data_IF_871568839313
#
_entry.id   IF_871568839313
#
_cell.length_a   1.000
_cell.length_b   1.000
_cell.length_c   1.000
_cell.angle_alpha   90.00
_cell.angle_beta   90.00
_cell.angle_gamma   90.00
#
_symmetry.space_group_name_H-M   'P 1'
#
loop_
_entity.id
_entity.type
_entity.pdbx_description
1 polymer ?
#
# COMPACT_ATOMS: atom_id res chain seq x y z
N UNK A 1 -11.07 -9.95 -1.32
CA UNK A 1 -9.90 -9.97 0.70
C UNK A 1 -11.06 -9.84 1.32
N UNK A 2 -11.56 -10.42 2.64
CA UNK A 2 -12.25 -10.33 3.92
C UNK A 2 -11.23 -9.98 5.11
N UNK A 3 -10.93 -8.96 5.48
CA UNK A 3 -9.81 -8.85 6.70
C UNK A 3 -10.41 -9.13 7.56
N UNK A 4 -11.50 -9.12 8.26
CA UNK A 4 -11.95 -9.62 9.29
C UNK A 4 -13.93 -9.73 9.27
N UNK A 5 -14.22 -10.17 10.53
CA UNK A 5 -16.09 -11.01 10.58
C UNK A 5 -15.96 -10.37 11.87
N UNK A 6 -17.28 -9.80 12.02
CA UNK A 6 -17.70 -9.39 13.92
C UNK A 6 -19.30 -9.40 13.14
N UNK A 7 -20.16 -9.37 14.51
CA UNK A 7 -21.23 -9.75 14.32
C UNK A 7 -21.85 -7.79 14.75
N UNK A 8 -22.63 -6.79 13.71
CA UNK A 8 -23.21 -6.11 13.96
C UNK A 8 -24.27 -5.66 15.28
N UNK A 9 -23.48 -5.00 15.86
CA UNK A 9 -24.80 -4.32 16.89
C UNK A 9 -24.58 -2.70 17.16
N UNK A 10 -25.81 -2.13 16.84
CA UNK A 10 -26.23 -0.51 16.13
C UNK A 10 -25.22 -0.53 15.40
N UNK A 11 -24.42 0.46 15.24
CA UNK A 11 -23.58 0.91 14.27
C UNK A 11 -22.23 0.33 14.23
N UNK A 12 -21.79 -0.51 15.00
CA UNK A 12 -20.94 -0.55 15.22
C UNK A 12 -20.75 -2.37 14.92
N UNK A 13 -19.49 -2.91 14.77
CA UNK A 13 -19.35 -4.58 14.49
C UNK A 13 -17.87 -5.18 15.77
N UNK A 14 -19.08 -5.84 16.75
CA UNK A 14 -18.22 -6.20 17.80
C UNK A 14 -17.59 -7.41 17.23
N UNK A 15 -16.50 -8.13 17.39
CA UNK A 15 -15.58 -9.19 16.98
C UNK A 15 -15.53 -10.03 17.97
N UNK A 16 -16.13 -11.30 18.17
CA UNK A 16 -16.08 -12.41 19.06
C UNK A 16 -14.81 -12.56 19.73
N UNK A 17 -13.77 -11.75 20.30
CA UNK A 17 -12.85 -12.62 20.71
C UNK A 17 -13.08 -13.91 22.00
N UNK A 18 -13.32 -14.60 21.33
CA UNK A 18 -13.26 -16.35 21.85
C UNK A 18 -11.97 -16.41 22.44
N UNK A 19 -11.25 -16.54 23.63
CA UNK A 19 -9.91 -16.17 24.36
C UNK A 19 -9.44 -15.13 24.65
N UNK A 20 -8.94 -14.97 25.76
CA UNK A 20 -8.24 -13.71 26.22
C UNK A 20 -6.92 -13.39 25.35
N UNK A 21 -7.05 -13.12 24.16
CA UNK A 21 -5.69 -13.06 23.37
C UNK A 21 -6.61 -11.37 23.66
N UNK A 22 -5.76 -10.35 24.53
CA UNK A 22 -5.22 -9.18 24.88
C UNK A 22 -4.19 -9.22 23.74
N UNK A 23 -4.16 -8.58 22.98
CA UNK A 23 -2.91 -8.39 21.98
C UNK A 23 -1.83 -7.36 23.00
N UNK A 24 -1.21 -8.89 24.18
CA UNK A 24 -0.58 -7.63 25.08
C UNK A 24 0.97 -7.90 23.76
N UNK A 25 0.62 -7.05 23.01
CA UNK A 25 2.02 -6.30 22.35
C UNK A 25 2.85 -6.67 23.48
N UNK A 26 4.32 -7.31 23.18
CA UNK A 26 5.44 -7.71 24.07
C UNK A 26 5.96 -6.63 23.78
N UNK A 27 5.23 -5.79 24.91
CA UNK A 27 5.32 -4.21 24.91
C UNK A 27 6.87 -4.36 26.20
N UNK A 28 8.05 -4.43 26.08
CA UNK A 28 9.13 -4.71 26.98
C UNK A 28 9.48 -3.27 27.55
N UNK A 29 8.48 -2.28 27.34
CA UNK A 29 8.22 -1.09 28.44
C UNK A 29 6.73 -0.60 27.91
N UNK A 30 6.86 0.88 29.30
CA UNK A 30 5.51 1.54 28.84
C UNK A 30 5.29 2.16 27.52
N UNK A 31 6.75 2.47 27.54
CA UNK A 31 6.72 3.20 25.90
C UNK A 31 6.57 2.87 24.55
N UNK A 32 6.65 1.02 25.01
CA UNK A 32 6.13 0.39 23.67
C UNK A 32 4.64 0.00 23.55
N UNK A 33 4.08 -0.13 24.92
CA UNK A 33 2.70 -0.06 24.98
C UNK A 33 1.77 1.14 24.19
N UNK A 34 2.53 2.30 24.29
CA UNK A 34 2.07 3.65 23.99
C UNK A 34 2.02 3.70 22.43
N UNK A 35 3.24 3.37 22.12
CA UNK A 35 3.59 3.11 20.37
C UNK A 35 2.21 2.24 19.64
N UNK A 36 2.08 1.35 20.33
CA UNK A 36 1.15 0.30 19.99
C UNK A 36 -0.43 1.06 20.15
N UNK A 37 -0.48 1.57 21.23
CA UNK A 37 -1.79 2.31 21.50
C UNK A 37 -2.25 3.47 20.58
N UNK A 38 -1.24 4.43 20.21
CA UNK A 38 -1.33 5.09 19.12
C UNK A 38 -0.92 4.44 17.57
N UNK A 39 -1.06 3.50 17.53
CA UNK A 39 -1.26 2.95 16.14
C UNK A 39 0.17 3.35 15.27
N UNK A 40 0.97 2.82 16.16
CA UNK A 40 2.43 2.74 15.77
C UNK A 40 3.20 3.98 15.53
N UNK A 41 2.58 5.38 16.49
CA UNK A 41 3.53 6.25 16.36
C UNK A 41 4.85 6.56 16.65
N UNK A 42 5.64 7.38 15.74
CA UNK A 42 6.75 8.21 15.45
C UNK A 42 7.61 8.32 16.95
N UNK A 43 8.69 7.77 17.37
CA UNK A 43 9.35 8.06 18.40
C UNK A 43 9.52 9.15 18.87
N UNK A 44 9.69 10.35 17.85
CA UNK A 44 9.63 12.02 17.95
C UNK A 44 8.08 12.51 18.04
N UNK A 45 7.18 11.95 17.44
CA UNK A 45 5.68 12.24 17.74
C UNK A 45 5.61 11.92 19.31
N UNK A 46 5.82 10.62 19.84
CA UNK A 46 5.54 10.33 21.32
C UNK A 46 6.11 11.08 22.35
N UNK A 47 7.30 11.57 22.04
CA UNK A 47 8.08 12.86 22.77
C UNK A 47 7.72 14.15 22.94
N UNK A 48 6.83 14.36 21.49
CA UNK A 48 6.04 15.25 21.83
C UNK A 48 4.93 15.40 22.47
N UNK A 49 4.19 14.63 22.39
CA UNK A 49 3.05 14.15 23.35
C UNK A 49 3.66 13.66 24.96
N UNK A 50 4.48 13.31 25.29
CA UNK A 50 5.10 12.96 26.59
C UNK A 50 5.77 14.41 27.25
N UNK A 51 6.51 15.77 26.38
CA UNK A 51 6.24 16.70 26.60
C UNK A 51 4.84 17.65 27.14
N UNK A 52 3.94 16.95 26.17
CA UNK A 52 2.87 18.05 26.65
C UNK A 52 2.31 17.21 27.91
N UNK A 53 2.87 16.19 28.65
CA UNK A 53 2.01 15.23 29.62
C UNK A 53 0.88 14.64 29.17
N UNK A 54 0.57 14.52 27.46
CA UNK A 54 0.05 14.15 27.74
C UNK A 54 -0.64 12.07 27.49
N UNK A 55 1.28 11.50 27.84
CA UNK A 55 0.84 10.44 27.98
C UNK A 55 1.05 9.66 29.60
N UNK A 56 0.09 9.92 30.21
CA UNK A 56 0.23 9.20 31.67
C UNK A 56 1.14 8.10 32.32
N UNK A 57 1.80 8.36 33.13
CA UNK A 57 2.61 7.42 33.08
C UNK A 57 4.09 7.08 32.36
N UNK A 58 4.65 7.71 31.68
CA UNK A 58 5.51 7.77 30.73
C UNK A 58 6.42 9.41 30.69
N UNK A 59 7.70 8.84 31.33
CA UNK A 59 8.48 9.89 31.79
C UNK A 59 9.55 10.06 30.33
N UNK A 60 10.18 8.82 29.84
CA UNK A 60 10.69 8.84 28.80
C UNK A 60 10.19 7.93 27.76
N UNK A 61 10.39 8.60 26.56
CA UNK A 61 10.42 7.94 25.45
C UNK A 61 11.19 7.21 24.28
N UNK A 62 11.68 5.91 24.91
CA UNK A 62 13.08 5.42 23.90
C UNK A 62 11.94 4.08 23.36
N UNK A 63 12.05 3.74 21.71
CA UNK A 63 11.20 2.88 21.21
C UNK A 63 13.05 1.68 20.73
N UNK A 64 12.37 0.50 20.95
CA UNK A 64 13.34 -0.02 20.18
C UNK A 64 12.39 -0.84 18.31
N UNK A 65 13.30 -1.45 17.92
CA UNK A 65 12.97 -2.34 16.65
C UNK A 65 11.89 -2.61 16.74
N UNK A 66 10.37 -2.37 15.70
CA UNK A 66 9.35 -2.44 15.78
C UNK A 66 9.14 -3.32 14.66
N UNK A 67 8.56 -4.39 14.50
CA UNK A 67 8.83 -5.18 12.92
C UNK A 67 7.11 -4.49 12.25
N UNK A 68 6.42 -4.62 12.65
CA UNK A 68 5.64 -4.21 12.13
C UNK A 68 5.28 -2.16 11.46
N UNK A 69 6.40 -1.80 12.45
CA UNK A 69 6.43 -0.63 11.66
C UNK A 69 7.66 -0.51 10.69
N UNK A 70 8.69 -2.00 10.70
CA UNK A 70 9.54 -2.12 9.37
C UNK A 70 8.85 -1.93 8.15
N UNK A 71 7.90 -3.17 8.23
CA UNK A 71 7.09 -3.54 7.10
C UNK A 71 5.86 -2.43 6.71
N UNK A 72 5.22 -1.75 7.50
CA UNK A 72 4.52 -0.69 7.29
C UNK A 72 5.17 0.73 7.04
N UNK A 73 6.05 1.08 7.09
CA UNK A 73 6.92 2.22 6.54
C UNK A 73 7.92 1.51 5.41
N UNK A 74 8.02 0.37 4.90
CA UNK A 74 8.91 0.38 3.79
C UNK A 74 8.37 0.80 2.84
N UNK A 75 9.75 1.72 2.65
CA UNK A 75 9.20 2.45 0.98
C UNK A 75 9.83 1.39 -0.18
N UNK A 76 9.35 1.49 -1.38
CA UNK A 76 9.53 0.46 -2.23
C UNK A 76 11.02 1.35 -2.62
N UNK A 77 11.78 0.76 -3.18
CA UNK A 77 13.49 0.83 -3.61
C UNK A 77 12.80 2.13 -4.95
N UNK A 78 13.69 2.51 -4.89
CA UNK A 78 13.57 4.03 -6.09
C UNK A 78 13.94 2.83 -7.26
N UNK A 79 13.16 2.79 -8.30
CA UNK A 79 13.40 2.33 -9.30
C UNK A 79 14.69 3.09 -10.26
N UNK A 80 15.83 2.51 -10.58
CA UNK A 80 17.36 3.44 -11.18
C UNK A 80 16.58 4.00 -12.21
N UNK A 81 16.72 5.05 -12.47
CA UNK A 81 16.73 6.18 -14.09
C UNK A 81 17.67 5.71 -14.75
N UNK A 82 17.05 4.39 -15.25
CA UNK A 82 18.24 3.67 -16.51
C UNK A 82 17.46 4.95 -18.05
N UNK A 83 18.59 5.31 -17.63
CA UNK A 83 18.76 6.49 -19.55
C UNK A 83 18.24 5.61 -20.46
N UNK A 84 17.06 6.02 -20.83
CA UNK A 84 15.58 5.66 -21.52
C UNK A 84 16.68 5.77 -22.59
N UNK A 85 17.53 5.45 -23.37
CA UNK A 85 18.23 4.91 -24.84
C UNK A 85 17.07 4.17 -25.70
N UNK A 86 16.61 5.26 -26.51
CA UNK A 86 15.84 4.69 -27.56
C UNK A 86 16.27 3.48 -28.34
N UNK A 87 15.50 2.58 -28.51
CA UNK A 87 16.07 1.78 -29.60
C UNK A 87 16.34 2.17 -31.39
N UNK A 88 17.65 1.77 -31.47
CA UNK A 88 18.48 1.73 -32.57
C UNK A 88 17.90 1.67 -34.36
N UNK A 89 17.07 0.43 -34.28
CA UNK A 89 16.35 -0.29 -35.25
C UNK A 89 15.05 -0.22 -34.82
N UNK A 90 14.19 0.30 -35.98
CA UNK A 90 12.70 -0.08 -36.36
C UNK A 90 12.44 -1.59 -35.75
N UNK A 91 11.45 -1.72 -35.12
CA UNK A 91 10.86 -2.99 -34.17
C UNK A 91 12.29 -3.46 -33.50
N UNK A 92 13.03 -2.95 -33.37
CA UNK A 92 13.39 -3.72 -31.92
C UNK A 92 13.37 -3.79 -30.55
N UNK A 93 12.50 -3.11 -30.34
CA UNK A 93 11.66 -3.20 -29.00
C UNK A 93 10.29 -2.94 -29.34
N UNK A 94 9.03 -3.57 -29.20
CA UNK A 94 7.67 -3.36 -29.02
C UNK A 94 7.32 -2.99 -27.63
N UNK A 95 6.53 -2.18 -27.22
CA UNK A 95 5.92 -2.16 -26.38
C UNK A 95 4.29 -2.41 -26.39
N UNK A 96 3.60 -3.66 -25.52
CA UNK A 96 2.37 -3.81 -25.99
C UNK A 96 1.60 -3.69 -25.00
N UNK A 97 0.26 -3.26 -24.88
CA UNK A 97 -0.82 -3.19 -23.77
C UNK A 97 -1.54 -3.46 -23.71
N UNK A 98 -2.71 -4.56 -22.93
CA UNK A 98 -3.70 -5.06 -23.07
C UNK A 98 -4.92 -4.19 -22.49
N UNK A 99 -5.61 -3.35 -22.85
CA UNK A 99 -6.65 -2.54 -22.12
C UNK A 99 -7.78 -3.24 -22.62
N UNK A 100 -8.61 -3.79 -21.27
CA UNK A 100 -10.86 -3.85 -22.04
C UNK A 100 -10.97 -4.83 -20.64
N UNK A 101 -12.03 -5.58 -21.43
CA UNK A 101 -13.17 -6.12 -20.63
C UNK A 101 -13.90 -4.78 -19.57
N UNK A 102 -13.78 -3.87 -20.53
CA UNK A 102 -14.87 -2.53 -20.14
C UNK A 102 -16.37 -3.56 -20.25
N UNK A 103 -18.07 -2.83 -19.17
CA UNK A 103 -18.62 -2.92 -19.12
C UNK A 103 -19.77 -2.09 -20.33
N UNK A 104 -19.11 -1.07 -20.81
CA UNK A 104 -19.53 -0.59 -22.03
C UNK A 104 -18.76 -0.73 -23.25
N UNK A 105 -18.99 -1.04 -24.71
CA UNK A 105 -18.47 -1.23 -25.68
C UNK A 105 -17.66 -0.15 -26.39
N UNK A 106 -17.13 -0.24 -27.39
CA UNK A 106 -17.08 1.12 -28.21
C UNK A 106 -17.95 1.13 -29.28
N UNK A 107 -18.35 2.52 -30.53
CA UNK A 107 -19.33 2.92 -31.08
C UNK A 107 -19.19 1.60 -31.82
N UNK A 108 -17.70 0.31 -32.09
CA UNK A 108 -17.60 -0.20 -33.01
C UNK A 108 -18.00 -1.86 -32.55
N UNK A 109 -18.21 -1.71 -31.57
CA UNK A 109 -19.02 -3.10 -30.62
C UNK A 109 -17.67 -3.44 -29.74
N UNK A 110 -16.38 -2.92 -29.61
CA UNK A 110 -15.23 -3.59 -29.27
C UNK A 110 -15.36 -3.25 -27.60
N UNK A 111 -14.89 -4.58 -27.01
CA UNK A 111 -14.33 -4.49 -25.27
C UNK A 111 -13.56 -4.49 -24.89
N UNK A 112 -12.19 -4.45 -25.67
CA UNK A 112 -11.08 -4.32 -25.38
C UNK A 112 -10.19 -3.54 -26.67
N UNK A 113 -9.47 -2.60 -26.18
CA UNK A 113 -8.32 -2.37 -27.27
C UNK A 113 -6.80 -3.14 -26.66
N UNK A 114 -5.70 -3.11 -28.01
CA UNK A 114 -4.40 -3.27 -27.82
C UNK A 114 -3.49 -2.15 -28.19
N UNK A 115 -2.72 -1.95 -27.80
CA UNK A 115 -1.42 -0.73 -28.28
C UNK A 115 -0.31 -1.37 -28.48
N UNK A 116 0.23 -1.45 -29.50
CA UNK A 116 1.36 -1.86 -29.63
C UNK A 116 2.31 -0.22 -30.22
N UNK A 117 3.40 0.48 -29.41
CA UNK A 117 4.52 1.14 -29.76
C UNK A 117 5.93 0.70 -29.51
N UNK A 118 5.98 1.02 -31.21
CA UNK A 118 7.57 0.73 -31.25
C UNK A 118 8.79 1.76 -30.49
N UNK A 119 9.59 1.07 -30.15
CA UNK A 119 10.60 1.94 -29.14
C UNK A 119 11.44 3.00 -30.10
N UNK A 120 11.80 2.46 -31.09
CA UNK A 120 12.59 3.42 -31.80
C UNK A 120 11.87 4.54 -32.19
N UNK A 121 10.62 4.30 -33.45
CA UNK A 121 9.83 5.69 -34.08
C UNK A 121 8.67 5.86 -33.17
N UNK A 122 8.85 5.76 -31.96
CA UNK A 122 7.41 5.68 -31.51
C UNK A 122 5.66 5.83 -31.64
N UNK A 123 5.80 5.63 -32.77
CA UNK A 123 4.72 5.34 -33.37
C UNK A 123 3.92 4.35 -32.62
N UNK A 124 2.64 4.95 -32.74
CA UNK A 124 1.30 4.06 -31.72
C UNK A 124 0.39 3.08 -32.64
N UNK A 125 0.25 1.77 -32.55
CA UNK A 125 -1.04 1.10 -33.29
C UNK A 125 -1.93 0.65 -32.23
N UNK A 126 -3.01 0.83 -32.55
CA UNK A 126 -4.43 0.50 -31.87
C UNK A 126 -4.91 -0.31 -32.58
N UNK A 127 -5.25 -2.01 -32.08
CA UNK A 127 -6.52 -2.72 -32.42
C UNK A 127 -7.35 -2.79 -31.67
N UNK A 128 -8.37 -2.73 -31.65
CA UNK A 128 -10.03 -2.53 -31.22
C UNK A 128 -10.15 -4.64 -31.30
N UNK A 129 -10.58 -4.92 -30.50
CA UNK A 129 -11.60 -6.42 -30.21
C UNK A 129 -12.50 -6.60 -29.94
N UNK A 130 -13.13 -7.43 -30.21
CA UNK A 130 -14.69 -8.14 -29.81
C UNK A 130 -14.44 -9.25 -28.88
N UNK A 131 -15.17 -9.45 -27.93
CA UNK A 131 -15.36 -10.75 -27.58
C UNK A 131 -15.86 -12.21 -28.37
#
# INVERSE_FOLDING_TARGET
MVVARGKKEGTLYMIVNSHDSIALASANSNADLWHCRLGHMSEKGMKQLCSKGKLSGLKTVKLGLCEDCVFGKQKRVSFSKASRTLKEQKLELVHSDLWGSTPITSLGGASYYMTFIDDFTRKKVESFGRK
#
